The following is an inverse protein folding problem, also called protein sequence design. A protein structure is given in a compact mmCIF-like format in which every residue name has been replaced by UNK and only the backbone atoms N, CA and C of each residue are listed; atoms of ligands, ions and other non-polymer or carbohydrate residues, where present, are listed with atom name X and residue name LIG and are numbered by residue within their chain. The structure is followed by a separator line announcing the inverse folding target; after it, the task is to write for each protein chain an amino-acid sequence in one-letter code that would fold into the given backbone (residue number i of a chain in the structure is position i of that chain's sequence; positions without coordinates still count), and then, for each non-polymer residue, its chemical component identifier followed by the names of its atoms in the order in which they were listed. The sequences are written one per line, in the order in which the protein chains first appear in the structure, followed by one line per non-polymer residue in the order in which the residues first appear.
data_IF_524285724416
#
_entry.id   IF_524285724416
#
_cell.length_a   1.000
_cell.length_b   1.000
_cell.length_c   1.000
_cell.angle_alpha   90.00
_cell.angle_beta   90.00
_cell.angle_gamma   90.00
#
_symmetry.space_group_name_H-M   'P 1'
#
loop_
_entity.id
_entity.type
_entity.pdbx_description
1 polymer ?
#
# COMPACT_ATOMS: atom_id res chain seq x y z
N UNK A 1 -33.66 19.51 -21.67
CA UNK A 1 -32.60 18.75 -21.85
C UNK A 1 -32.42 17.98 -21.86
N UNK A 2 -32.29 16.69 -22.59
CA UNK A 2 -31.85 14.95 -22.23
C UNK A 2 -30.41 14.92 -21.28
N UNK A 3 -30.91 13.90 -20.11
CA UNK A 3 -29.77 14.32 -19.24
C UNK A 3 -28.73 12.75 -19.91
N UNK A 4 -27.37 12.95 -19.21
CA UNK A 4 -26.44 12.30 -19.33
C UNK A 4 -27.08 10.74 -19.93
N UNK A 5 -27.51 10.11 -18.79
CA UNK A 5 -27.97 8.71 -18.34
C UNK A 5 -29.18 8.36 -19.48
N UNK A 6 -29.84 9.06 -20.36
CA UNK A 6 -31.05 9.07 -21.06
C UNK A 6 -30.26 9.11 -22.43
N UNK A 7 -29.51 9.73 -22.45
CA UNK A 7 -28.54 9.85 -23.86
C UNK A 7 -27.60 8.29 -23.93
N UNK A 8 -26.91 8.05 -23.19
CA UNK A 8 -25.98 6.59 -23.06
C UNK A 8 -27.09 5.59 -22.60
N UNK A 9 -27.98 5.41 -22.39
CA UNK A 9 -29.20 4.23 -21.94
C UNK A 9 -29.82 4.18 -23.44
N UNK A 10 -30.24 5.44 -24.01
CA UNK A 10 -30.91 5.04 -25.26
C UNK A 10 -29.98 4.75 -26.67
N UNK A 11 -28.62 5.36 -26.52
CA UNK A 11 -27.82 5.03 -27.13
C UNK A 11 -27.26 3.30 -27.06
N UNK A 12 -27.11 2.57 -25.86
CA UNK A 12 -26.74 1.70 -25.90
C UNK A 12 -28.14 0.62 -26.17
N UNK A 13 -29.49 1.00 -25.85
CA UNK A 13 -30.69 -0.29 -26.05
C UNK A 13 -30.54 0.23 -27.86
N UNK A 14 -29.77 0.98 -28.35
CA UNK A 14 -30.84 1.11 -29.89
C UNK A 14 -29.52 0.28 -30.69
N UNK A 15 -28.14 0.06 -30.22
CA UNK A 15 -27.40 -0.58 -30.36
C UNK A 15 -27.70 -2.46 -30.30
N UNK A 16 -28.43 -2.58 -28.80
CA UNK A 16 -28.98 -3.80 -28.80
C UNK A 16 -27.84 -4.62 -27.55
N UNK A 17 -26.76 -3.82 -27.42
CA UNK A 17 -25.45 -4.12 -26.55
C UNK A 17 -26.10 -4.61 -24.43
N UNK A 18 -25.33 -5.10 -23.89
CA UNK A 18 -25.53 -5.45 -22.36
C UNK A 18 -24.79 -4.41 -22.12
N UNK A 19 -24.58 -4.25 -20.96
CA UNK A 19 -23.80 -3.96 -19.82
C UNK A 19 -22.61 -4.50 -19.99
N UNK A 20 -22.71 -5.63 -20.13
CA UNK A 20 -21.47 -7.11 -19.88
C UNK A 20 -20.88 -6.87 -21.38
N UNK A 21 -21.33 -6.99 -22.42
CA UNK A 21 -20.66 -6.50 -23.68
C UNK A 21 -19.59 -5.40 -23.60
N UNK A 22 -20.17 -4.20 -23.06
CA UNK A 22 -19.63 -3.01 -23.09
C UNK A 22 -18.35 -2.87 -22.54
N UNK A 23 -18.34 -3.77 -21.37
CA UNK A 23 -17.97 -3.48 -20.16
C UNK A 23 -16.49 -4.67 -20.55
N UNK A 24 -17.09 -5.61 -21.53
CA UNK A 24 -15.50 -6.62 -21.75
C UNK A 24 -14.87 -6.12 -22.86
N UNK A 25 -15.50 -5.02 -23.75
CA UNK A 25 -14.87 -4.31 -25.25
C UNK A 25 -13.97 -3.26 -24.77
N UNK A 26 -14.69 -2.60 -23.93
CA UNK A 26 -14.28 -1.12 -23.62
C UNK A 26 -13.00 -1.04 -22.16
N UNK A 27 -12.88 -2.63 -21.56
CA UNK A 27 -12.27 -2.64 -20.47
C UNK A 27 -12.81 -1.75 -18.63
N UNK A 28 -13.70 -1.11 -19.12
CA UNK A 28 -14.43 -0.14 -17.87
C UNK A 28 -15.37 -1.68 -16.89
N UNK A 29 -15.20 -1.34 -15.86
CA UNK A 29 -15.75 -2.09 -14.98
C UNK A 29 -17.34 -1.83 -14.95
N UNK A 30 -18.23 -2.82 -14.83
CA UNK A 30 -19.68 -2.85 -15.24
C UNK A 30 -20.58 -1.69 -14.02
N UNK A 31 -19.50 -2.07 -13.08
CA UNK A 31 -20.13 -1.09 -12.18
C UNK A 31 -20.32 0.68 -12.73
N UNK A 32 -18.78 1.08 -13.10
CA UNK A 32 -18.57 2.48 -13.16
C UNK A 32 -19.75 2.90 -14.49
N UNK A 33 -19.75 1.67 -15.32
CA UNK A 33 -20.90 2.13 -16.79
C UNK A 33 -22.59 2.28 -15.89
N UNK A 34 -22.73 1.25 -15.23
CA UNK A 34 -23.87 1.43 -14.72
C UNK A 34 -23.81 2.28 -13.60
N UNK A 35 -22.71 2.67 -12.80
CA UNK A 35 -23.16 4.50 -12.64
C UNK A 35 -23.14 5.51 -13.55
N UNK A 36 -22.37 5.68 -14.11
CA UNK A 36 -22.52 6.61 -15.97
C UNK A 36 -24.00 6.83 -16.48
N UNK A 37 -25.14 5.61 -16.85
CA UNK A 37 -26.09 5.84 -16.96
C UNK A 37 -27.09 5.83 -15.32
N UNK A 38 -26.44 5.47 -14.27
CA UNK A 38 -27.21 6.41 -13.13
C UNK A 38 -27.11 7.60 -13.29
N UNK A 39 -25.95 8.13 -13.59
CA UNK A 39 -25.71 9.65 -13.02
C UNK A 39 -25.02 9.81 -11.77
N UNK A 40 -24.66 8.29 -11.39
CA UNK A 40 -23.96 8.20 -9.76
C UNK A 40 -22.14 8.67 -10.03
N UNK A 41 -21.90 9.86 -10.09
CA UNK A 41 -20.51 10.51 -10.28
C UNK A 41 -20.27 10.03 -8.74
N UNK A 42 -19.68 9.71 -7.96
CA UNK A 42 -19.81 9.83 -6.68
C UNK A 42 -18.88 8.12 -6.17
N UNK A 43 -19.81 7.19 -6.87
CA UNK A 43 -19.16 6.19 -7.16
C UNK A 43 -17.61 6.17 -7.95
N UNK A 44 -17.23 7.38 -8.58
CA UNK A 44 -15.71 7.23 -9.64
C UNK A 44 -14.44 7.65 -8.46
N UNK A 45 -13.53 7.33 -8.17
CA UNK A 45 -12.17 7.40 -7.57
C UNK A 45 -11.61 9.10 -7.62
N UNK A 46 -12.13 9.50 -8.66
CA UNK A 46 -12.27 10.89 -9.01
C UNK A 46 -12.52 12.08 -10.26
N UNK A 47 -12.65 12.80 -10.53
CA UNK A 47 -13.43 13.54 -11.44
C UNK A 47 -12.80 13.15 -13.20
N UNK A 48 -11.33 12.71 -12.87
CA UNK A 48 -10.60 12.34 -14.23
C UNK A 48 -10.76 10.54 -14.75
N UNK A 49 -11.01 10.05 -13.93
CA UNK A 49 -11.49 8.91 -14.36
C UNK A 49 -12.49 9.01 -14.89
N UNK A 50 -14.03 9.22 -13.94
CA UNK A 50 -15.26 9.79 -14.99
C UNK A 50 -14.99 10.22 -16.18
N UNK A 51 -14.64 10.97 -16.56
CA UNK A 51 -14.26 11.84 -17.63
C UNK A 51 -13.84 10.88 -18.42
N UNK A 52 -12.49 10.25 -18.46
CA UNK A 52 -11.92 9.23 -18.87
C UNK A 52 -12.88 7.99 -19.51
N UNK A 53 -13.47 7.57 -18.64
CA UNK A 53 -14.81 6.60 -18.40
C UNK A 53 -16.27 6.93 -19.65
N UNK A 54 -16.70 8.44 -19.10
CA UNK A 54 -17.44 8.67 -19.66
C UNK A 54 -16.89 9.40 -21.84
N UNK A 55 -15.76 9.69 -21.91
CA UNK A 55 -15.26 9.56 -23.06
C UNK A 55 -15.51 8.45 -23.91
N UNK A 56 -14.85 7.31 -23.17
CA UNK A 56 -14.61 5.95 -24.09
C UNK A 56 -16.12 5.17 -23.75
N UNK A 57 -16.97 5.17 -23.26
CA UNK A 57 -18.08 4.54 -23.22
C UNK A 57 -19.18 5.43 -24.14
N UNK A 58 -18.81 6.85 -24.44
CA UNK A 58 -19.58 7.89 -25.77
C UNK A 58 -19.42 7.00 -27.03
N UNK A 59 -17.48 7.24 -27.39
CA UNK A 59 -17.28 6.53 -28.26
C UNK A 59 -17.48 5.19 -29.07
N UNK A 60 -17.69 4.62 -27.96
CA UNK A 60 -18.13 2.83 -28.30
C UNK A 60 -19.27 3.15 -28.66
N UNK A 61 -20.29 3.72 -28.34
CA UNK A 61 -21.82 4.24 -28.21
C UNK A 61 -21.97 4.86 -29.89
N UNK A 62 -20.95 5.50 -30.19
CA UNK A 62 -21.01 6.15 -31.63
C UNK A 62 -21.53 7.33 -31.04
N UNK A 63 -21.36 8.15 -29.88
CA UNK A 63 -21.85 9.49 -29.45
C UNK A 63 -20.75 10.47 -29.51
N UNK A 64 -20.78 12.04 -29.78
CA UNK A 64 -19.90 12.94 -29.57
C UNK A 64 -19.23 12.65 -27.73
N UNK A 65 -17.97 12.32 -27.70
CA UNK A 65 -17.24 12.67 -26.47
C UNK A 65 -17.13 13.40 -26.13
N UNK A 66 -17.36 14.63 -26.52
CA UNK A 66 -17.30 16.27 -26.05
C UNK A 66 -18.13 16.70 -25.68
N UNK A 67 -19.61 16.35 -26.76
CA UNK A 67 -20.60 16.91 -26.30
C UNK A 67 -21.14 16.07 -25.35
N UNK A 68 -20.91 15.23 -24.91
CA UNK A 68 -21.11 14.42 -23.34
C UNK A 68 -19.98 14.62 -22.22
N UNK A 69 -19.50 15.23 -22.41
CA UNK A 69 -18.59 15.67 -21.46
C UNK A 69 -19.11 17.40 -20.89
N UNK A 70 -19.15 17.66 -22.00
CA UNK A 70 -19.96 19.18 -21.77
C UNK A 70 -20.91 19.18 -20.88
N UNK A 71 -21.93 18.37 -21.35
CA UNK A 71 -23.35 17.85 -20.73
C UNK A 71 -22.39 17.78 -19.07
N UNK A 72 -21.94 17.15 -18.71
CA UNK A 72 -21.41 17.01 -17.43
C UNK A 72 -20.95 18.11 -17.31
N UNK A 73 -20.00 18.85 -17.33
CA UNK A 73 -19.48 20.24 -16.84
C UNK A 73 -20.72 20.82 -16.61
N UNK A 74 -21.93 21.13 -17.51
CA UNK A 74 -22.82 21.92 -17.44
C UNK A 74 -23.57 21.41 -15.98
N UNK A 75 -23.94 20.18 -16.00
CA UNK A 75 -24.67 19.79 -14.62
C UNK A 75 -23.73 20.95 -13.69
N UNK A 76 -22.55 19.80 -13.26
CA UNK A 76 -21.88 20.57 -11.97
C UNK A 76 -21.16 22.05 -12.29
N UNK A 77 -21.47 22.72 -13.05
CA UNK A 77 -21.99 24.35 -12.85
C UNK A 77 -22.98 24.70 -12.28
N UNK A 78 -23.95 24.27 -12.71
CA UNK A 78 -25.40 24.95 -12.34
C UNK A 78 -25.75 24.20 -11.23
N UNK A 79 -24.81 23.31 -10.44
CA UNK A 79 -25.20 22.56 -9.16
C UNK A 79 -24.19 23.67 -8.36
N UNK A 80 -23.61 24.67 -8.86
CA UNK A 80 -22.88 25.49 -7.60
C UNK A 80 -23.32 26.66 -8.11
N UNK A 81 -24.14 27.71 -6.76
CA UNK A 81 -24.44 28.98 -7.58
C UNK A 81 -23.13 29.53 -7.28
N UNK A 82 -22.82 30.55 -8.65
CA UNK A 82 -21.84 30.86 -9.50
C UNK A 82 -21.65 31.94 -8.20
N UNK A 83 -20.21 32.39 -7.45
CA UNK A 83 -20.02 32.79 -6.23
C UNK A 83 -19.34 34.24 -7.47
N UNK A 84 -20.41 34.93 -7.48
CA UNK A 84 -19.94 36.61 -8.40
C UNK A 84 -18.74 37.07 -6.98
N UNK A 85 -18.54 36.84 -5.70
CA UNK A 85 -18.32 37.58 -4.65
C UNK A 85 -16.50 37.48 -4.82
N UNK A 86 -15.70 36.13 -5.76
CA UNK A 86 -14.53 36.33 -6.21
C UNK A 86 -13.92 37.41 -7.07
N UNK A 87 -15.08 38.08 -7.89
CA UNK A 87 -13.97 38.84 -8.19
C UNK A 87 -13.61 40.35 -7.65
N UNK A 88 -13.86 40.15 -6.49
CA UNK A 88 -14.23 41.62 -5.65
C UNK A 88 -13.14 41.22 -4.50
N UNK A 89 -11.66 41.42 -4.94
CA UNK A 89 -10.32 41.26 -3.58
C UNK A 89 -10.60 42.50 -2.57
N UNK A 90 -11.15 42.16 -1.58
CA UNK A 90 -11.44 42.89 -0.13
C UNK A 90 -10.57 42.11 0.79
N UNK A 91 -9.08 42.54 1.13
CA UNK A 91 -8.55 41.84 2.42
C UNK A 91 -9.41 41.28 3.85
N UNK A 92 -9.14 40.15 3.59
CA UNK A 92 -9.48 39.26 5.22
C UNK A 92 -9.30 40.50 6.04
N UNK A 93 -10.36 40.65 6.85
CA UNK A 93 -9.54 41.13 8.78
C UNK A 93 -9.26 40.21 9.38
N UNK A 94 -8.22 40.79 10.09
CA UNK A 94 -7.35 39.98 10.95
C UNK A 94 -8.12 39.40 12.11
N UNK A 95 -8.08 38.00 12.74
CA UNK A 95 -8.94 37.76 13.97
C UNK A 95 -8.73 38.72 14.91
N UNK A 96 -10.03 39.02 16.06
CA UNK A 96 -10.00 39.47 17.18
C UNK A 96 -9.51 39.44 17.91
N UNK A 97 -8.38 37.90 18.73
CA UNK A 97 -7.76 37.63 19.41
C UNK A 97 -6.35 37.66 19.34
N UNK A 98 -6.17 38.17 18.20
CA UNK A 98 -4.51 37.73 17.85
C UNK A 98 -3.56 39.36 19.01
N UNK A 99 -4.25 39.88 19.30
CA UNK A 99 -3.55 40.97 19.88
C UNK A 99 -3.23 40.45 21.75
N UNK A 100 -4.22 39.93 22.13
CA UNK A 100 -4.05 39.19 23.57
C UNK A 100 -3.15 38.21 24.16
N UNK A 101 -3.28 36.93 22.75
CA UNK A 101 -2.11 36.51 22.59
C UNK A 101 -0.83 36.52 22.95
N UNK A 102 -0.51 37.51 21.92
CA UNK A 102 0.97 38.32 21.80
C UNK A 102 0.89 39.08 23.22
N UNK A 103 0.07 39.68 23.50
CA UNK A 103 0.63 40.08 25.11
C UNK A 103 0.51 39.34 26.36
N UNK A 104 0.19 38.14 26.05
CA UNK A 104 -0.15 37.04 26.99
C UNK A 104 1.58 36.33 27.01
N UNK A 105 1.90 36.11 25.92
CA UNK A 105 3.56 35.68 25.74
C UNK A 105 4.36 36.61 25.95
N UNK A 106 4.42 37.90 26.18
CA UNK A 106 5.26 38.64 26.14
C UNK A 106 5.34 38.67 27.42
N UNK A 107 4.23 39.05 28.86
CA UNK A 107 4.31 38.97 30.05
C UNK A 107 5.20 37.54 30.53
N UNK A 108 4.82 36.34 30.02
CA UNK A 108 5.29 35.00 30.25
C UNK A 108 6.93 34.93 29.68
N UNK A 109 7.55 35.74 28.93
CA UNK A 109 8.59 36.12 28.26
C UNK A 109 9.41 36.77 29.35
N UNK A 110 8.96 38.07 30.09
CA UNK A 110 9.65 38.81 31.18
C UNK A 110 9.48 37.99 31.96
N UNK A 111 8.81 37.38 32.56
CA UNK A 111 8.51 36.51 33.82
C UNK A 111 10.01 35.59 33.78
N UNK A 112 9.95 34.71 33.02
CA UNK A 112 10.78 34.35 32.57
C UNK A 112 12.52 34.71 32.56
N UNK A 113 12.59 35.86 31.71
CA UNK A 113 13.92 36.41 31.71
C UNK A 113 13.89 36.73 33.69
N UNK A 114 12.86 37.57 34.32
CA UNK A 114 12.92 38.06 35.67
C UNK A 114 13.61 36.60 36.52
N UNK A 115 12.73 35.51 36.20
CA UNK A 115 12.98 34.41 36.83
C UNK A 115 14.68 33.88 36.53
N UNK A 116 15.31 33.88 35.24
CA UNK A 116 16.59 33.67 35.37
C UNK A 116 17.79 34.68 35.94
N UNK A 117 17.22 35.79 35.47
CA UNK A 117 18.06 36.75 36.43
C UNK A 117 18.26 36.65 37.85
N UNK A 118 16.96 36.09 38.58
CA UNK A 118 17.20 36.35 39.95
C UNK A 118 17.58 35.03 40.88
N UNK A 119 17.09 34.23 40.06
CA UNK A 119 17.47 32.67 40.42
C UNK A 119 19.10 32.20 40.66
N UNK A 120 19.57 32.64 39.92
CA UNK A 120 21.69 32.20 40.38
C UNK A 120 22.15 33.50 41.47
N UNK A 121 21.53 34.61 41.72
CA UNK A 121 22.11 35.01 42.60
C UNK A 121 21.33 35.24 44.56
N UNK A 122 20.56 33.74 44.52
CA UNK A 122 20.05 33.33 45.72
C UNK A 122 20.21 31.98 46.33
N UNK A 123 20.95 31.06 45.74
CA UNK A 123 21.48 29.98 46.14
C UNK A 123 22.87 30.06 45.80
N UNK A 124 23.60 30.54 47.08
CA UNK A 124 25.32 30.75 47.62
C UNK A 124 24.79 30.27 48.94
N UNK A 125 24.79 29.04 49.78
CA UNK A 125 24.76 28.55 51.03
C UNK A 125 24.56 27.37 51.39
N UNK A 126 25.31 26.32 51.02
CA UNK A 126 25.76 25.18 52.14
C UNK A 126 24.66 24.07 53.09
N UNK A 127 25.12 23.23 53.72
CA UNK A 127 24.46 22.03 53.33
C UNK A 127 23.80 20.82 54.11
N UNK A 128 23.53 19.61 53.31
CA UNK A 128 23.08 18.68 53.97
C UNK A 128 22.61 18.28 55.58
N UNK A 129 21.59 17.31 55.18
CA UNK A 129 20.68 16.88 56.14
C UNK A 129 19.63 15.88 55.65
N UNK A 130 20.16 14.55 55.80
CA UNK A 130 19.46 13.29 55.71
C UNK A 130 17.94 13.85 56.57
N UNK A 131 16.52 13.52 55.85
CA UNK A 131 16.04 11.98 56.66
C UNK A 131 14.17 12.30 56.43
N UNK A 132 13.65 10.99 55.82
CA UNK A 132 12.81 10.30 55.93
C UNK A 132 11.37 10.88 55.24
N UNK A 133 10.91 9.89 54.04
CA UNK A 133 9.84 9.58 53.93
C UNK A 133 8.37 9.74 54.42
N UNK A 134 7.36 10.08 52.82
CA UNK A 134 6.19 9.17 52.91
C UNK A 134 5.86 8.57 51.48
N UNK A 135 6.40 7.08 51.66
CA UNK A 135 5.21 6.58 50.38
C UNK A 135 4.14 6.74 49.89
N UNK A 136 4.35 6.85 48.60
CA UNK A 136 3.07 7.54 47.95
C UNK A 136 3.15 6.04 46.42
N UNK A 137 2.74 4.98 46.93
CA UNK A 137 2.66 3.90 45.56
C UNK A 137 1.43 4.21 44.76
N UNK A 138 2.09 4.72 43.82
CA UNK A 138 1.82 4.74 41.81
C UNK A 138 2.43 4.06 41.13
N UNK A 139 2.12 3.07 41.08
CA UNK A 139 2.76 2.28 39.46
C UNK A 139 3.34 3.59 38.68
N UNK A 140 4.39 3.90 38.16
CA UNK A 140 4.77 4.70 37.15
C UNK A 140 5.18 3.71 36.16
N UNK A 141 4.03 3.60 34.65
CA UNK A 141 4.21 3.10 33.78
C UNK A 141 5.30 3.21 33.46
N UNK A 142 6.31 2.66 32.93
CA UNK A 142 7.69 2.44 31.63
C UNK A 142 8.12 3.48 31.01
N UNK A 143 6.86 4.63 30.29
CA UNK A 143 7.18 5.10 29.09
C UNK A 143 7.00 6.63 29.84
N UNK A 144 7.34 7.04 31.13
CA UNK A 144 7.52 8.53 31.76
C UNK A 144 8.80 8.49 31.51
N UNK A 145 9.64 7.81 31.03
CA UNK A 145 11.82 7.85 31.80
C UNK A 145 12.19 7.94 30.20
N UNK A 146 11.20 8.20 29.53
CA UNK A 146 11.89 7.75 27.78
C UNK A 146 12.68 9.96 27.26
N UNK A 147 13.86 9.71 27.26
CA UNK A 147 14.23 11.13 26.23
C UNK A 147 13.67 11.06 25.08
N UNK A 148 12.51 11.11 24.89
CA UNK A 148 12.25 10.97 23.41
C UNK A 148 12.75 12.43 22.51
N UNK A 149 13.64 12.50 21.33
CA UNK A 149 13.67 13.07 20.58
C UNK A 149 13.53 13.44 19.24
N UNK A 150 12.41 12.47 18.88
CA UNK A 150 11.83 13.30 17.21
C UNK A 150 10.98 11.52 17.45
N UNK A 151 9.28 12.64 17.05
CA UNK A 151 8.28 11.50 16.91
C UNK A 151 7.86 11.62 15.48
N UNK A 152 7.48 10.63 15.01
CA UNK A 152 7.36 10.24 13.46
C UNK A 152 6.03 9.63 13.69
N UNK A 153 5.15 10.65 13.03
CA UNK A 153 3.67 9.93 12.97
C UNK A 153 3.17 8.94 11.57
N UNK A 154 2.57 8.38 11.59
CA UNK A 154 2.06 6.62 11.48
C UNK A 154 0.68 7.71 10.90
N UNK A 155 0.72 8.24 9.53
CA UNK A 155 -0.13 8.73 9.41
C UNK A 155 -1.37 7.70 8.05
N UNK A 156 0.04 6.72 7.38
CA UNK A 156 -0.33 6.12 5.97
C UNK A 156 -0.77 4.71 6.36
N UNK A 157 -0.70 3.83 5.45
CA UNK A 157 -0.93 2.39 5.55
C UNK A 157 0.39 1.71 5.97
N UNK A 158 1.44 2.51 5.28
CA UNK A 158 3.08 1.95 5.90
C UNK A 158 3.73 3.14 5.94
N UNK A 159 4.82 2.71 6.85
CA UNK A 159 6.03 3.31 7.40
C UNK A 159 7.27 2.72 7.72
N UNK A 160 8.15 2.97 5.99
CA UNK A 160 9.35 2.80 6.30
C UNK A 160 10.35 3.75 6.13
N UNK A 161 11.19 3.74 7.43
CA UNK A 161 12.36 5.03 7.69
C UNK A 161 13.17 4.29 8.52
N UNK A 162 14.58 5.32 8.41
CA UNK A 162 15.40 5.32 9.29
C UNK A 162 15.28 5.73 10.34
N UNK A 163 15.23 5.25 11.97
CA UNK A 163 15.47 5.53 12.86
C UNK A 163 16.88 5.66 13.66
N UNK A 164 17.13 6.46 14.83
CA UNK A 164 17.91 6.17 16.05
C UNK A 164 17.28 6.62 17.31
N UNK A 165 17.95 6.11 18.29
CA UNK A 165 17.97 5.94 19.65
C UNK A 165 17.47 7.25 20.00
N UNK A 166 16.28 6.72 20.86
CA UNK A 166 15.31 7.60 21.36
C UNK A 166 14.28 8.27 20.12
N UNK A 167 14.44 7.75 18.79
CA UNK A 167 13.05 8.54 18.16
C UNK A 167 11.86 7.54 18.67
N UNK A 168 10.92 7.91 18.35
CA UNK A 168 9.29 7.43 18.69
C UNK A 168 8.61 7.61 17.21
N UNK A 169 7.92 6.73 17.25
CA UNK A 169 6.63 6.61 16.10
C UNK A 169 5.12 6.87 16.84
N UNK A 170 4.34 7.47 16.50
CA UNK A 170 3.07 7.64 16.77
C UNK A 170 2.34 7.43 15.75
N UNK A 171 1.47 6.15 16.60
CA UNK A 171 0.19 5.15 15.62
C UNK A 171 -1.00 5.79 16.28
N UNK A 172 -1.55 6.61 15.77
CA UNK A 172 -3.58 6.40 15.59
C UNK A 172 -4.03 5.61 15.97
N UNK A 173 -4.44 4.87 17.04
CA UNK A 173 -6.07 4.07 16.69
C UNK A 173 -7.10 4.70 17.67
N UNK A 174 -8.20 3.92 17.21
CA UNK A 174 -9.59 4.51 17.61
C UNK A 174 -9.95 6.27 18.05
N UNK A 175 -8.60 6.98 17.52
CA UNK A 175 -8.90 8.53 18.18
C UNK A 175 -7.74 8.73 19.33
N UNK A 176 -7.19 7.64 19.94
CA UNK A 176 -6.03 8.00 20.74
C UNK A 176 -4.62 7.45 19.93
N UNK A 177 -3.79 8.28 20.25
CA UNK A 177 -2.47 8.22 20.21
C UNK A 177 -1.06 7.20 21.18
N UNK A 178 -0.75 6.37 20.61
CA UNK A 178 -0.11 5.15 21.15
C UNK A 178 1.72 5.79 20.84
N UNK A 179 2.82 5.79 20.97
CA UNK A 179 4.23 5.94 20.65
C UNK A 179 4.47 4.41 21.65
N UNK A 180 5.63 4.13 20.08
CA UNK A 180 6.40 3.50 20.35
C UNK A 180 7.82 4.15 20.42
N UNK A 181 8.53 3.69 21.37
CA UNK A 181 10.09 4.70 21.57
C UNK A 181 10.72 3.84 20.91
N UNK A 182 12.44 3.55 21.04
CA UNK A 182 13.43 2.90 20.21
C UNK A 182 14.51 3.38 21.30
N UNK A 183 14.03 2.53 22.42
CA UNK A 183 15.07 2.92 23.74
C UNK A 183 16.79 2.43 23.56
N UNK A 184 17.04 1.38 22.60
CA UNK A 184 18.69 1.05 22.71
C UNK A 184 18.47 0.35 21.59
N UNK A 185 19.75 0.38 20.65
CA UNK A 185 19.93 -0.38 19.47
C UNK A 185 21.58 -0.47 19.42
N UNK A 186 21.28 -2.08 20.45
CA UNK A 186 22.48 -3.18 19.69
C UNK A 186 22.29 -4.23 19.56
N UNK A 187 22.90 -5.10 19.75
CA UNK A 187 22.83 -6.69 19.28
C UNK A 187 21.40 -7.01 18.66
N UNK A 188 20.34 -6.23 19.50
CA UNK A 188 19.15 -6.36 19.57
C UNK A 188 18.88 -5.00 19.96
N UNK A 189 17.89 -4.26 19.46
CA UNK A 189 16.98 -3.59 19.54
C UNK A 189 16.01 -3.30 20.54
N UNK A 190 15.63 -2.30 21.43
CA UNK A 190 14.52 -2.40 22.30
C UNK A 190 13.53 -1.00 21.85
N UNK A 191 12.37 -1.95 22.12
CA UNK A 191 11.19 -0.85 21.89
C UNK A 191 10.60 -1.03 22.76
N UNK A 192 9.82 0.39 23.26
CA UNK A 192 9.15 0.36 24.76
C UNK A 192 7.95 0.72 24.03
N UNK A 193 6.64 0.66 24.34
CA UNK A 193 5.79 0.33 23.54
C UNK A 193 4.35 0.42 25.01
N UNK A 194 3.12 1.35 25.00
CA UNK A 194 2.18 1.02 26.19
C UNK A 194 2.00 -0.14 27.05
N UNK A 195 2.13 -1.77 26.27
CA UNK A 195 1.60 -2.73 26.67
C UNK A 195 3.72 -3.67 27.17
N UNK A 196 4.26 -3.11 27.28
CA UNK A 196 5.91 -3.09 27.88
C UNK A 196 7.16 -3.01 26.61
N UNK A 197 7.81 -3.67 26.50
CA UNK A 197 9.21 -3.55 26.03
C UNK A 197 9.49 -5.11 25.06
N UNK A 198 9.88 -4.23 24.17
CA UNK A 198 9.85 -5.50 23.00
C UNK A 198 11.46 -5.34 22.27
N UNK A 199 12.13 -6.93 22.24
CA UNK A 199 13.24 -6.90 21.47
C UNK A 199 13.24 -7.18 20.53
N UNK A 200 13.78 -7.28 19.62
CA UNK A 200 13.86 -7.75 18.04
C UNK A 200 15.30 -7.52 17.49
N UNK A 201 15.91 -8.32 16.36
CA UNK A 201 17.21 -8.25 15.77
C UNK A 201 16.47 -8.29 14.29
N UNK A 202 17.47 -7.48 13.63
CA UNK A 202 17.87 -7.70 12.16
C UNK A 202 16.91 -8.22 11.70
N UNK A 203 15.90 -8.63 10.54
CA UNK A 203 15.16 -9.58 10.18
C UNK A 203 13.81 -9.85 10.90
N UNK A 204 13.68 -9.76 12.04
CA UNK A 204 13.00 -10.11 13.21
C UNK A 204 11.81 -9.28 12.49
N UNK A 205 9.96 -10.17 12.57
CA UNK A 205 8.54 -9.08 13.12
C UNK A 205 7.68 -9.63 13.99
N UNK A 206 7.82 -8.38 14.53
CA UNK A 206 6.46 -8.46 15.32
C UNK A 206 5.30 -8.10 15.30
N UNK A 207 4.16 -8.51 15.81
CA UNK A 207 2.52 -7.87 15.75
C UNK A 207 2.59 -7.56 17.19
N UNK A 208 2.27 -6.38 17.65
CA UNK A 208 2.29 -5.77 18.69
C UNK A 208 0.37 -5.09 18.81
N UNK A 209 0.29 -5.13 19.66
CA UNK A 209 -1.22 -4.98 20.45
C UNK A 209 -0.80 -3.45 21.15
N UNK A 210 -1.26 -2.24 21.13
CA UNK A 210 -1.07 -0.90 21.48
C UNK A 210 -2.07 -0.72 22.85
N UNK A 211 -3.51 -1.10 21.93
CA UNK A 211 -4.11 -0.58 23.14
C UNK A 211 -4.62 -1.58 24.31
N UNK A 212 -4.40 -2.86 24.29
CA UNK A 212 -4.92 -4.01 25.59
C UNK A 212 -5.85 -4.95 25.07
N UNK A 213 -5.98 -4.68 23.91
CA UNK A 213 -7.45 -5.46 23.53
C UNK A 213 -6.85 -6.92 22.91
N UNK A 214 -5.64 -7.77 23.44
CA UNK A 214 -5.42 -8.61 23.07
C UNK A 214 -5.67 -9.05 21.11
N UNK A 215 -5.74 -8.14 20.70
CA UNK A 215 -5.76 -8.02 19.15
C UNK A 215 -4.60 -7.45 18.58
N UNK A 216 -3.78 -7.85 18.01
CA UNK A 216 -2.81 -6.81 17.10
C UNK A 216 -2.64 -5.63 16.41
N UNK A 217 -2.88 -4.89 16.82
CA UNK A 217 -3.08 -3.67 15.66
C UNK A 217 -2.09 -3.08 14.69
N UNK A 218 -0.78 -3.54 15.30
CA UNK A 218 0.42 -2.71 13.91
C UNK A 218 1.12 -3.74 14.12
N UNK A 219 1.71 -4.54 13.07
CA UNK A 219 2.89 -5.20 12.29
C UNK A 219 4.48 -4.30 12.21
N UNK A 220 5.37 -4.23 12.84
CA UNK A 220 6.81 -4.10 12.90
C UNK A 220 7.87 -4.84 12.27
N UNK A 221 8.41 -4.80 11.38
CA UNK A 221 9.66 -5.05 10.95
C UNK A 221 10.60 -4.71 11.26
N UNK A 222 12.24 -4.92 11.71
CA UNK A 222 13.33 -4.02 11.93
C UNK A 222 14.46 -5.07 10.83
N UNK A 223 14.18 -4.10 9.25
CA UNK A 223 14.65 -4.72 8.29
C UNK A 223 16.42 -4.99 8.69
N UNK A 224 17.16 -3.61 8.98
CA UNK A 224 18.49 -3.73 9.31
C UNK A 224 18.46 -2.60 10.30
N UNK A 225 19.49 -3.23 11.60
CA UNK A 225 20.27 -2.47 12.65
C UNK A 225 21.76 -2.18 12.47
N UNK A 226 22.09 -1.27 11.95
CA UNK A 226 23.60 -0.74 12.51
C UNK A 226 24.08 0.02 13.89
N UNK A 227 24.34 -0.79 14.50
CA UNK A 227 24.32 -0.20 15.98
C UNK A 227 25.80 0.88 16.22
N UNK A 228 27.07 0.66 15.25
CA UNK A 228 27.53 1.47 15.39
C UNK A 228 27.49 3.12 14.96
N UNK A 229 26.08 2.77 13.98
CA UNK A 229 25.59 4.76 13.71
C UNK A 229 24.35 4.78 14.63
N UNK A 230 24.19 3.65 15.53
CA UNK A 230 22.59 3.64 16.39
C UNK A 230 21.85 4.35 15.53
N UNK A 231 21.58 3.22 14.52
CA UNK A 231 20.50 3.76 13.78
C UNK A 231 20.02 2.09 12.96
N UNK A 232 18.08 2.26 12.75
CA UNK A 232 17.54 1.33 12.61
C UNK A 232 16.85 1.56 11.35
N UNK A 233 16.46 0.70 10.56
CA UNK A 233 15.12 0.83 9.43
C UNK A 233 14.13 -0.16 10.08
N UNK A 234 13.41 0.97 9.96
CA UNK A 234 11.89 0.23 10.76
C UNK A 234 10.72 0.11 9.60
N UNK A 235 10.15 -0.96 9.65
CA UNK A 235 9.08 -0.95 8.43
C UNK A 235 7.97 -1.54 9.55
N UNK A 236 6.53 -0.07 9.54
CA UNK A 236 5.20 -0.12 10.01
C UNK A 236 4.12 -0.29 9.22
N UNK A 237 3.06 -1.36 9.63
CA UNK A 237 1.72 -1.58 8.53
C UNK A 237 0.85 -1.46 9.75
N UNK A 238 -0.56 -1.31 9.20
CA UNK A 238 -1.68 -1.76 9.93
C UNK A 238 -2.15 -2.83 9.74
N UNK A 239 -2.18 -3.77 10.86
CA UNK A 239 -2.55 -5.32 10.51
C UNK A 239 -3.87 -5.32 9.94
N UNK A 240 -4.28 -5.68 9.22
CA UNK A 240 -5.67 -5.92 9.15
C UNK A 240 -5.73 -7.21 9.14
N UNK A 241 -6.21 -7.64 10.11
CA UNK A 241 -6.67 -9.35 10.33
C UNK A 241 -8.11 -9.29 9.24
N UNK A 242 -7.38 -9.58 8.31
CA UNK A 242 -8.56 -10.41 7.38
C UNK A 242 -9.46 -11.84 8.42
N UNK A 243 -10.83 -11.42 8.73
CA UNK A 243 -11.40 -12.36 9.26
C UNK A 243 -11.51 -13.86 8.86
N UNK A 244 -11.58 -14.73 9.82
CA UNK A 244 -10.71 -15.56 9.58
C UNK A 244 -11.90 -16.46 8.66
N UNK A 245 -11.62 -17.67 7.75
CA UNK A 245 -11.85 -17.91 7.00
C UNK A 245 -13.54 -19.23 7.88
N UNK A 246 -14.40 -18.37 7.21
CA UNK A 246 -15.72 -19.07 8.25
C UNK A 246 -15.52 -20.44 7.88
N UNK A 247 -15.67 -21.28 9.11
CA UNK A 247 -16.15 -22.51 8.98
C UNK A 247 -17.45 -22.75 8.68
N UNK A 248 -17.69 -23.69 7.88
CA UNK A 248 -18.76 -24.02 6.93
C UNK A 248 -18.65 -25.19 7.49
N UNK A 249 -19.58 -25.10 8.26
CA UNK A 249 -20.47 -26.57 8.72
C UNK A 249 -21.05 -27.30 8.00
N UNK A 250 -20.94 -28.46 8.18
CA UNK A 250 -20.83 -29.56 7.65
C UNK A 250 -22.08 -30.00 7.46
N UNK A 251 -23.02 -29.68 6.82
CA UNK A 251 -24.37 -30.75 7.12
C UNK A 251 -25.48 -30.77 5.80
N UNK A 252 -25.17 -31.89 5.13
CA UNK A 252 -26.20 -32.38 3.98
C UNK A 252 -25.92 -33.26 2.73
N UNK A 253 -25.87 -34.47 3.00
CA UNK A 253 -25.92 -35.41 1.87
C UNK A 253 -26.62 -35.24 0.81
N UNK A 254 -25.63 -34.88 -0.39
CA UNK A 254 -26.72 -34.79 -1.72
C UNK A 254 -26.60 -36.27 -2.71
N UNK A 255 -27.56 -36.48 -2.92
CA UNK A 255 -27.84 -38.06 -3.91
C UNK A 255 -27.09 -38.48 -5.07
N UNK A 256 -26.70 -39.70 -4.85
CA UNK A 256 -26.09 -39.24 -6.59
C UNK A 256 -26.94 -39.82 -8.19
N UNK A 257 -26.66 -38.64 -8.97
CA UNK A 257 -27.73 -38.87 -9.98
C UNK A 257 -26.88 -38.45 -11.51
N UNK A 258 -26.58 -39.35 -12.42
CA UNK A 258 -26.73 -39.37 -14.08
C UNK A 258 -25.75 -38.42 -14.93
N UNK A 259 -25.16 -39.06 -15.28
CA UNK A 259 -24.15 -38.66 -16.81
C UNK A 259 -24.93 -39.13 -17.86
N UNK A 260 -25.39 -37.53 -18.36
CA UNK A 260 -25.36 -38.19 -20.10
C UNK A 260 -24.13 -38.04 -20.55
N UNK A 261 -23.87 -38.13 -21.99
CA UNK A 261 -22.89 -38.76 -22.63
C UNK A 261 -22.18 -37.42 -23.36
N UNK A 262 -20.96 -37.61 -23.80
CA UNK A 262 -20.11 -36.43 -24.21
C UNK A 262 -20.76 -36.54 -26.31
N UNK A 263 -21.12 -35.63 -26.30
CA UNK A 263 -20.73 -34.94 -27.95
C UNK A 263 -19.19 -34.60 -27.99
N UNK A 264 -18.55 -34.61 -29.42
CA UNK A 264 -17.31 -34.38 -29.99
C UNK A 264 -17.55 -33.14 -30.74
N UNK A 265 -16.24 -32.33 -30.31
CA UNK A 265 -16.23 -31.19 -31.04
C UNK A 265 -15.20 -30.28 -30.79
N UNK A 266 -14.23 -30.52 -31.32
CA UNK A 266 -12.78 -30.30 -31.10
C UNK A 266 -12.28 -28.15 -30.54
N UNK A 267 -11.10 -28.98 -30.36
CA UNK A 267 -10.58 -27.11 -29.50
C UNK A 267 -11.21 -26.24 -29.01
N UNK A 268 -10.66 -26.79 -27.49
CA UNK A 268 -10.34 -25.44 -26.40
C UNK A 268 -9.55 -25.91 -25.69
N UNK A 269 -8.72 -24.93 -24.82
CA UNK A 269 -7.73 -24.68 -23.48
C UNK A 269 -8.05 -25.88 -22.47
N UNK A 270 -8.06 -26.85 -22.09
CA UNK A 270 -7.87 -27.02 -20.48
C UNK A 270 -8.03 -26.54 -19.49
N UNK A 271 -9.19 -25.49 -19.03
CA UNK A 271 -9.19 -24.69 -17.88
C UNK A 271 -9.06 -26.07 -16.60
N UNK A 272 -8.41 -26.05 -15.80
CA UNK A 272 -7.75 -27.25 -15.23
C UNK A 272 -8.96 -26.85 -13.65
N UNK A 273 -9.47 -28.31 -13.46
CA UNK A 273 -10.10 -28.54 -12.30
C UNK A 273 -9.03 -28.07 -11.12
N UNK A 274 -9.92 -27.47 -9.75
CA UNK A 274 -9.31 -27.59 -8.47
C UNK A 274 -8.71 -28.77 -7.85
N UNK A 275 -7.62 -28.94 -7.36
CA UNK A 275 -7.38 -30.26 -6.88
C UNK A 275 -6.16 -31.64 -8.01
N UNK A 276 -5.91 -31.22 -8.93
CA UNK A 276 -5.04 -31.95 -9.54
C UNK A 276 -3.58 -31.44 -9.18
N UNK A 277 -2.57 -31.95 -8.72
CA UNK A 277 -0.98 -31.80 -8.43
C UNK A 277 -0.77 -31.16 -9.88
N UNK A 278 -0.55 -29.97 -9.76
CA UNK A 278 -0.19 -28.87 -11.21
C UNK A 278 1.48 -29.70 -11.56
N UNK A 279 1.34 -29.69 -12.86
CA UNK A 279 2.70 -30.13 -13.92
C UNK A 279 3.54 -29.29 -13.31
N UNK A 280 4.63 -30.57 -12.42
CA UNK A 280 6.13 -29.80 -12.11
C UNK A 280 6.91 -29.46 -13.77
N UNK A 281 6.60 -28.30 -13.99
CA UNK A 281 7.30 -27.65 -15.72
C UNK A 281 8.66 -27.64 -14.96
N UNK A 282 9.45 -28.17 -15.81
CA UNK A 282 11.11 -28.13 -15.21
C UNK A 282 11.86 -26.67 -15.37
N UNK A 283 12.37 -26.16 -14.37
CA UNK A 283 13.42 -25.08 -14.42
C UNK A 283 13.95 -24.78 -15.81
N UNK A 284 13.77 -23.62 -16.15
CA UNK A 284 14.25 -23.11 -17.09
C UNK A 284 15.47 -22.43 -17.32
N UNK A 285 16.94 -22.59 -17.76
CA UNK A 285 17.53 -22.26 -17.66
C UNK A 285 18.36 -21.09 -18.69
N UNK A 286 17.92 -19.70 -17.77
CA UNK A 286 18.61 -18.84 -18.38
C UNK A 286 19.98 -18.60 -19.40
N UNK A 287 21.21 -18.43 -18.10
CA UNK A 287 22.25 -18.38 -17.90
C UNK A 287 23.15 -19.43 -16.50
N UNK A 288 24.25 -19.74 -17.30
CA UNK A 288 25.12 -19.90 -16.47
C UNK A 288 26.52 -18.80 -16.06
N UNK A 289 26.96 -18.98 -15.08
CA UNK A 289 28.40 -18.06 -14.85
C UNK A 289 29.03 -18.73 -13.67
N UNK A 290 30.44 -18.37 -13.45
CA UNK A 290 31.38 -18.82 -12.48
C UNK A 290 30.69 -18.18 -11.37
N UNK A 291 29.82 -17.33 -10.71
CA UNK A 291 29.88 -16.54 -9.92
C UNK A 291 28.34 -15.76 -10.02
N UNK A 292 27.68 -15.95 -8.94
CA UNK A 292 26.70 -14.93 -8.77
C UNK A 292 26.58 -13.44 -9.05
N UNK A 293 26.02 -12.66 -10.08
CA UNK A 293 26.09 -11.79 -10.40
C UNK A 293 24.20 -11.12 -10.69
N UNK A 294 24.38 -9.82 -10.47
CA UNK A 294 23.69 -8.81 -10.38
C UNK A 294 23.02 -9.17 -11.95
N UNK A 295 21.34 -9.04 -12.32
CA UNK A 295 20.88 -8.77 -13.74
C UNK A 295 19.59 -8.14 -13.65
N UNK A 296 19.63 -7.67 -15.23
CA UNK A 296 18.22 -6.61 -15.37
C UNK A 296 17.22 -7.48 -16.07
N UNK A 297 16.16 -7.03 -15.27
CA UNK A 297 14.90 -7.90 -15.78
C UNK A 297 14.21 -6.57 -16.53
N UNK A 298 13.79 -6.45 -17.71
CA UNK A 298 13.12 -5.76 -18.74
C UNK A 298 12.08 -6.31 -19.35
N UNK A 299 11.03 -5.39 -18.78
CA UNK A 299 9.96 -5.95 -19.52
C UNK A 299 9.20 -5.01 -20.64
N UNK A 300 9.01 -5.43 -21.62
CA UNK A 300 7.78 -4.35 -21.98
C UNK A 300 6.43 -4.56 -22.38
N UNK A 301 5.12 -4.08 -22.28
CA UNK A 301 3.98 -4.45 -21.64
C UNK A 301 3.62 -3.88 -23.21
N UNK A 302 2.97 -4.77 -24.06
CA UNK A 302 1.82 -4.80 -25.11
C UNK A 302 0.55 -4.77 -24.83
N UNK A 303 -0.06 -4.69 -23.59
CA UNK A 303 -1.66 -4.20 -23.05
C UNK A 303 -1.16 -4.08 -21.93
N UNK A 304 -2.64 -4.26 -20.69
CA UNK A 304 -2.71 -3.94 -19.51
C UNK A 304 -2.11 -5.13 -18.68
N UNK A 305 -1.47 -4.87 -17.78
CA UNK A 305 -1.21 -5.97 -17.19
C UNK A 305 -0.77 -5.37 -15.67
N UNK A 306 -1.34 -6.32 -14.72
CA UNK A 306 -1.11 -5.86 -13.04
C UNK A 306 0.59 -6.49 -13.29
N UNK A 307 1.22 -6.34 -12.45
CA UNK A 307 2.76 -7.01 -12.24
C UNK A 307 2.70 -6.75 -10.84
N UNK A 308 2.79 -7.61 -10.13
CA UNK A 308 3.64 -7.69 -9.07
C UNK A 308 5.10 -8.53 -9.20
N UNK A 309 5.99 -7.82 -7.86
CA UNK A 309 7.14 -8.21 -7.96
C UNK A 309 7.50 -8.12 -6.47
N UNK A 310 8.73 -9.09 -6.38
CA UNK A 310 9.10 -9.40 -5.01
C UNK A 310 10.73 -9.95 -5.48
N UNK A 311 11.60 -8.37 -5.54
CA UNK A 311 12.57 -8.45 -5.79
C UNK A 311 13.99 -8.45 -4.49
N UNK A 312 14.63 -9.43 -4.03
CA UNK A 312 16.12 -9.65 -3.42
C UNK A 312 15.06 -10.14 -2.28
N UNK A 313 13.57 -10.25 -2.09
CA UNK A 313 12.98 -10.81 -0.97
C UNK A 313 12.41 -9.22 0.06
N UNK A 314 12.89 -8.39 -0.86
CA UNK A 314 12.74 -7.14 0.43
C UNK A 314 12.30 -5.45 -0.44
N UNK A 315 11.96 -6.11 -1.82
CA UNK A 315 11.41 -4.98 -2.49
C UNK A 315 10.10 -5.66 -3.14
N UNK A 316 8.66 -5.36 -2.39
CA UNK A 316 7.58 -5.58 -2.86
C UNK A 316 6.60 -4.77 -3.21
N UNK A 317 6.66 -4.81 -4.16
CA UNK A 317 5.80 -3.57 -5.33
C UNK A 317 4.87 -4.21 -6.26
N UNK A 318 3.47 -3.59 -6.05
CA UNK A 318 2.45 -3.72 -7.25
C UNK A 318 2.00 -2.84 -7.49
N UNK A 319 2.34 -2.59 -9.15
CA UNK A 319 1.59 -1.51 -10.47
C UNK A 319 0.92 -2.04 -11.81
N UNK A 320 0.03 -1.63 -11.46
CA UNK A 320 -0.36 -1.70 -13.10
C UNK A 320 0.33 -1.30 -13.85
N UNK A 321 0.43 -2.11 -15.08
CA UNK A 321 1.14 -1.25 -16.70
C UNK A 321 0.01 -1.39 -17.75
N UNK A 322 0.61 -0.19 -18.76
CA UNK A 322 0.10 0.23 -19.49
C UNK A 322 0.77 -0.20 -21.13
N UNK A 323 -0.37 -0.10 -21.95
CA UNK A 323 0.40 -0.59 -23.28
C UNK A 323 1.31 0.44 -24.03
N UNK A 324 2.80 -0.53 -24.13
CA UNK A 324 3.89 0.82 -24.86
C UNK A 324 4.93 0.77 -23.26
N UNK A 325 4.14 0.70 -22.26
CA UNK A 325 4.87 0.75 -21.04
C UNK A 325 6.38 0.06 -21.02
N UNK A 326 7.31 0.21 -20.38
CA UNK A 326 8.42 -0.31 -20.21
C UNK A 326 9.05 -0.60 -18.41
N UNK A 327 9.22 -1.88 -18.40
CA UNK A 327 9.70 -1.71 -16.98
C UNK A 327 11.16 -2.44 -16.45
N UNK A 328 11.93 -2.05 -16.21
CA UNK A 328 13.39 -2.24 -16.07
C UNK A 328 13.73 -2.30 -14.24
N UNK A 329 14.23 -3.09 -14.25
CA UNK A 329 14.73 -3.73 -12.30
C UNK A 329 16.16 -4.40 -12.56
N UNK A 330 16.85 -3.56 -11.62
CA UNK A 330 17.95 -4.19 -11.97
C UNK A 330 18.46 -5.61 -9.68
N UNK A 331 18.18 -6.78 -10.12
CA UNK A 331 18.17 -7.62 -9.18
C UNK A 331 19.46 -7.98 -9.03
N UNK A 332 19.66 -8.24 -7.71
CA UNK A 332 20.70 -8.72 -6.97
C UNK A 332 21.02 -9.97 -6.86
N UNK A 333 19.68 -11.08 -7.06
CA UNK A 333 20.09 -12.04 -6.12
C UNK A 333 18.67 -13.05 -6.81
N UNK A 334 17.43 -12.43 -6.60
CA UNK A 334 16.35 -13.17 -7.10
C UNK A 334 15.11 -12.43 -7.37
N UNK A 335 14.24 -12.72 -8.10
CA UNK A 335 13.04 -11.79 -8.09
C UNK A 335 11.80 -12.99 -8.83
N UNK A 336 10.43 -12.62 -8.09
CA UNK A 336 9.44 -13.18 -7.86
C UNK A 336 8.66 -12.49 -8.53
N UNK A 337 7.60 -12.80 -9.68
CA UNK A 337 7.28 -11.87 -10.73
C UNK A 337 5.32 -13.12 -10.46
N UNK A 338 4.82 -12.00 -10.30
CA UNK A 338 3.34 -12.39 -10.90
C UNK A 338 2.87 -11.42 -11.81
N UNK A 339 2.39 -11.76 -12.97
CA UNK A 339 1.58 -10.99 -13.72
C UNK A 339 0.28 -11.78 -14.51
N UNK A 340 -0.86 -10.22 -14.19
CA UNK A 340 -2.24 -11.08 -14.34
C UNK A 340 -2.63 -11.20 -15.65
N UNK A 341 -1.64 -10.69 -16.50
CA UNK A 341 -1.69 -11.67 -18.19
C UNK A 341 -0.52 -11.80 -18.79
N UNK A 342 0.33 -12.54 -18.80
CA UNK A 342 1.25 -12.97 -19.40
C UNK A 342 1.71 -12.28 -20.80
N UNK A 343 0.32 -13.21 -21.65
CA UNK A 343 0.60 -12.29 -23.19
C UNK A 343 0.55 -11.09 -23.44
N UNK A 344 0.52 -10.73 -22.60
CA UNK A 344 0.24 -9.02 -22.76
C UNK A 344 1.72 -8.36 -22.08
N UNK A 345 2.86 -8.98 -21.97
CA UNK A 345 4.28 -9.04 -21.75
C UNK A 345 4.79 -9.21 -22.55
N UNK A 346 6.76 -8.59 -22.68
CA UNK A 346 7.44 -9.53 -23.60
C UNK A 346 8.68 -9.26 -22.59
N UNK A 347 9.25 -10.10 -21.73
CA UNK A 347 10.43 -10.31 -20.77
C UNK A 347 11.98 -10.71 -21.41
N UNK A 348 12.84 -9.93 -20.96
CA UNK A 348 13.94 -10.29 -20.98
C UNK A 348 15.09 -10.23 -19.67
N UNK A 349 15.84 -10.85 -19.86
CA UNK A 349 16.81 -10.97 -18.37
C UNK A 349 18.33 -10.65 -19.05
N UNK A 350 19.11 -9.99 -18.57
CA UNK A 350 20.49 -9.44 -19.15
C UNK A 350 20.09 -9.64 -21.47
N UNK A 351 19.44 -9.19 -21.67
CA UNK A 351 18.69 -8.87 -23.17
C UNK A 351 18.24 -10.43 -23.95
N UNK A 352 18.25 -11.30 -22.64
CA UNK A 352 17.66 -12.81 -23.47
C UNK A 352 16.41 -12.86 -23.33
N UNK A 353 15.46 -13.18 -24.39
CA UNK A 353 13.81 -13.09 -24.24
C UNK A 353 13.57 -14.19 -23.56
N UNK A 354 12.71 -13.80 -22.10
CA UNK A 354 11.87 -15.00 -21.80
C UNK A 354 10.80 -15.40 -21.46
N UNK A 355 10.38 -16.47 -21.48
CA UNK A 355 8.92 -16.77 -21.67
C UNK A 355 8.58 -17.08 -20.62
N UNK A 356 7.15 -15.66 -20.24
CA UNK A 356 6.37 -15.75 -19.19
C UNK A 356 5.47 -16.39 -18.43
N UNK A 357 4.64 -16.79 -20.20
CA UNK A 357 3.18 -17.55 -20.33
C UNK A 357 2.93 -16.59 -21.40
N UNK A 358 1.07 -17.48 -21.52
CA UNK A 358 0.43 -17.31 -22.67
C UNK A 358 -0.78 -16.15 -22.09
N UNK A 359 -1.35 -15.75 -23.83
CA UNK A 359 -2.45 -15.03 -23.55
C UNK A 359 -3.83 -15.56 -22.38
N UNK A 360 -3.87 -14.15 -21.52
CA UNK A 360 -5.10 -14.28 -20.69
C UNK A 360 -4.33 -15.61 -19.91
N UNK A 361 -3.40 -15.97 -19.35
CA UNK A 361 -3.12 -16.49 -18.50
C UNK A 361 -1.88 -15.91 -16.75
N UNK A 362 -2.50 -16.09 -15.57
CA UNK A 362 -2.04 -15.32 -14.50
C UNK A 362 -0.66 -16.19 -14.13
N UNK A 363 0.34 -16.15 -14.35
CA UNK A 363 1.82 -16.20 -14.48
C UNK A 363 2.26 -16.07 -12.86
N UNK A 364 3.31 -16.76 -12.14
CA UNK A 364 3.95 -16.36 -11.23
C UNK A 364 5.55 -17.28 -11.20
N UNK A 365 6.38 -16.36 -11.39
CA UNK A 365 7.85 -17.09 -11.78
C UNK A 365 8.43 -16.85 -10.94
N UNK A 366 9.66 -17.62 -10.51
CA UNK A 366 10.77 -17.05 -9.48
C UNK A 366 11.92 -17.36 -10.29
N UNK A 367 12.87 -15.81 -10.66
CA UNK A 367 14.16 -16.09 -11.29
C UNK A 367 15.06 -16.19 -10.15
N UNK A 368 15.87 -16.82 -9.90
CA UNK A 368 17.01 -17.20 -8.83
C UNK A 368 18.57 -17.85 -9.50
N UNK A 369 19.26 -17.87 -8.77
CA UNK A 369 20.30 -18.17 -9.36
C UNK A 369 20.52 -19.66 -8.48
N UNK A 370 21.02 -20.42 -9.09
CA UNK A 370 21.36 -22.22 -8.19
C UNK A 370 22.27 -22.95 -8.00
N UNK A 371 23.32 -22.64 -7.39
CA UNK A 371 24.48 -23.48 -7.62
C UNK A 371 24.31 -24.83 -8.51
N UNK A 372 25.04 -25.00 -9.56
CA UNK A 372 24.73 -26.81 -10.12
C UNK A 372 26.28 -27.14 -9.73
N UNK A 373 26.19 -28.38 -8.94
CA UNK A 373 27.51 -29.30 -8.33
C UNK A 373 28.10 -29.97 -9.82
N UNK A 374 27.36 -30.35 -10.48
CA UNK A 374 28.38 -31.29 -11.24
C UNK A 374 28.63 -30.58 -12.77
N UNK A 375 28.14 -29.48 -13.25
CA UNK A 375 29.23 -28.31 -14.11
C UNK A 375 29.61 -27.47 -12.96
N UNK A 376 30.11 -27.15 -11.82
CA UNK A 376 30.59 -26.46 -10.95
C UNK A 376 29.94 -25.17 -11.08
N UNK A 377 29.01 -24.50 -11.74
CA UNK A 377 28.64 -23.37 -12.04
C UNK A 377 27.77 -22.71 -11.66
N UNK A 378 27.36 -21.53 -11.48
CA UNK A 378 26.17 -21.17 -11.46
C UNK A 378 25.20 -20.80 -12.40
N UNK A 379 23.80 -21.19 -12.27
CA UNK A 379 22.58 -21.03 -13.02
C UNK A 379 21.64 -20.13 -12.47
N UNK A 380 20.89 -19.43 -13.31
CA UNK A 380 20.01 -18.51 -13.38
C UNK A 380 18.65 -19.42 -14.03
N UNK A 381 18.25 -19.62 -13.25
CA UNK A 381 16.76 -20.36 -13.35
C UNK A 381 15.64 -19.36 -13.06
N UNK A 382 14.91 -19.80 -14.21
CA UNK A 382 13.14 -19.69 -14.37
C UNK A 382 12.37 -20.91 -13.57
N UNK A 383 11.82 -20.30 -12.51
CA UNK A 383 10.99 -21.28 -11.93
C UNK A 383 9.57 -21.28 -11.85
N UNK A 384 8.36 -22.18 -12.52
CA UNK A 384 7.33 -21.78 -12.00
C UNK A 384 6.71 -21.89 -10.43
N UNK A 385 6.07 -20.72 -10.03
CA UNK A 385 5.40 -20.91 -8.77
C UNK A 385 3.97 -21.65 -8.95
N UNK A 386 3.67 -21.87 -8.26
CA UNK A 386 2.24 -22.81 -8.30
C UNK A 386 1.47 -22.49 -7.13
#
# INVERSE_FOLDING_TARGET
MESISQKLVTARESLGYSIEQIARETNIAKSYLTALEAENFDAFPGETYLLGFLRNYSEYLGLDPEEMISLYRNMIIQEQPAPIEELLDTRKPLPKGLPAVIIILIVLGLAAAGYFYVYPNFIAGRPDNERVRVQETAEETPAEKLNIKNTYEFSDEVLEKRFRKDDAVSIGLNGDKYLVVIADIAESVKFVHPQGELLMKAGDEAMIDLDGDESADVRMLLRTSDPDNSSIVLHVDRFVQSSAPGKIEVAGEVPEAAVPPSNTGTGASTAGRPGAPSRAVDPVIIREADTMESFTLNIIFRGYCLLRYDADSTIREERYFHKSETFRLDVNSSVRLWASNAGALSAKVNGVDIDLGGSGEITARSLQWAYNTDSSKYELKMIPLY
#
